data_IF_820795616080
#
_entry.id   IF_820795616080
#
_cell.length_a   1.000
_cell.length_b   1.000
_cell.length_c   1.000
_cell.angle_alpha   90.00
_cell.angle_beta   90.00
_cell.angle_gamma   90.00
#
_symmetry.space_group_name_H-M   'P 1'
#
loop_
_entity.id
_entity.type
_entity.pdbx_description
1 polymer ?
#
# COMPACT_ATOMS: atom_id res chain seq x y z
N UNK A 1 -7.55 -0.32 24.86
CA UNK A 1 -7.09 -1.38 24.15
C UNK A 1 -5.67 -0.94 22.85
N UNK A 2 -6.29 0.28 22.48
CA UNK A 2 -5.19 1.31 21.44
C UNK A 2 -3.44 1.04 22.34
N UNK A 3 -3.74 1.15 23.72
CA UNK A 3 -2.24 1.42 24.70
C UNK A 3 -1.54 0.17 24.74
N UNK A 4 -2.54 -0.89 24.69
CA UNK A 4 -2.22 -2.17 25.31
C UNK A 4 -1.33 -2.60 23.59
N UNK A 5 -2.12 -2.58 22.36
CA UNK A 5 -1.57 -2.36 21.15
C UNK A 5 0.16 -1.88 21.25
N UNK A 6 0.34 -0.90 21.75
CA UNK A 6 1.20 -0.16 21.43
C UNK A 6 2.55 -0.35 22.29
N UNK A 7 2.08 -1.23 23.45
CA UNK A 7 2.58 -1.82 24.62
C UNK A 7 3.32 -3.07 23.87
N UNK A 8 2.52 -3.59 22.93
CA UNK A 8 3.14 -5.12 22.50
C UNK A 8 4.16 -4.86 21.70
N UNK A 9 4.14 -3.53 20.75
CA UNK A 9 5.31 -2.98 20.16
C UNK A 9 7.24 -2.47 20.74
N UNK A 10 6.78 -2.24 21.98
CA UNK A 10 8.08 -2.37 23.08
C UNK A 10 9.34 -3.65 22.66
N UNK A 11 8.52 -5.24 23.11
CA UNK A 11 9.83 -6.18 22.52
C UNK A 11 10.40 -6.17 21.00
N UNK A 12 10.07 -5.38 20.14
CA UNK A 12 10.63 -5.14 19.09
C UNK A 12 11.94 -4.08 18.99
N UNK A 13 12.46 -3.82 20.30
CA UNK A 13 13.30 -3.05 20.43
C UNK A 13 14.49 -4.06 20.99
N UNK A 14 14.42 -5.19 21.34
CA UNK A 14 15.23 -6.37 21.77
C UNK A 14 15.91 -6.80 20.20
N UNK A 15 17.15 -7.32 20.48
CA UNK A 15 17.63 -8.24 19.47
C UNK A 15 18.20 -9.66 20.28
N UNK A 16 18.01 -10.78 19.58
CA UNK A 16 17.04 -11.11 18.73
C UNK A 16 15.56 -11.10 19.14
N UNK A 17 14.34 -10.99 18.56
CA UNK A 17 13.34 -10.76 18.67
C UNK A 17 12.74 -12.39 17.95
N UNK A 18 12.21 -12.42 19.56
CA UNK A 18 11.61 -14.04 20.12
C UNK A 18 10.05 -14.24 18.76
N UNK A 19 10.57 -15.33 18.10
CA UNK A 19 9.32 -15.44 16.99
C UNK A 19 8.29 -15.19 17.07
N UNK A 20 7.34 -15.54 18.29
CA UNK A 20 6.06 -15.53 18.92
C UNK A 20 5.80 -13.95 19.36
N UNK A 21 6.86 -13.28 19.91
CA UNK A 21 6.44 -11.96 20.34
C UNK A 21 6.95 -10.91 18.79
N UNK A 22 7.18 -11.48 18.11
CA UNK A 22 7.20 -11.23 16.33
C UNK A 22 6.21 -11.39 15.91
N UNK A 23 5.41 -12.38 15.85
CA UNK A 23 4.11 -12.42 15.39
C UNK A 23 3.02 -11.50 16.09
N UNK A 24 3.25 -11.63 17.36
CA UNK A 24 2.45 -10.55 18.36
C UNK A 24 2.52 -9.19 17.90
N UNK A 25 3.83 -8.89 18.08
CA UNK A 25 3.84 -7.36 17.16
C UNK A 25 3.26 -6.81 15.76
N UNK A 26 3.46 -7.76 15.08
CA UNK A 26 2.80 -7.59 13.63
C UNK A 26 1.44 -7.65 13.51
N UNK A 27 0.74 -8.36 14.05
CA UNK A 27 -0.61 -8.17 14.72
C UNK A 27 -1.05 -6.86 15.04
N UNK A 28 -0.21 -6.31 16.19
CA UNK A 28 -0.53 -5.21 17.10
C UNK A 28 -0.19 -3.88 15.68
N UNK A 29 0.78 -4.08 14.95
CA UNK A 29 1.04 -2.72 14.03
C UNK A 29 0.05 -2.93 12.66
N UNK A 30 -0.56 -3.95 12.71
CA UNK A 30 -1.81 -4.04 11.48
C UNK A 30 -3.24 -3.59 12.47
N UNK A 31 -3.44 -4.01 13.44
CA UNK A 31 -4.61 -3.79 13.99
C UNK A 31 -4.34 -2.09 14.76
N UNK A 32 -3.78 -1.06 15.11
CA UNK A 32 -3.20 0.12 14.97
C UNK A 32 -3.58 1.09 14.14
N UNK A 33 -3.01 0.41 12.34
CA UNK A 33 -3.77 1.32 11.58
C UNK A 33 -4.96 1.03 11.12
N UNK A 34 -5.92 -0.17 11.57
CA UNK A 34 -7.25 -0.62 11.18
C UNK A 34 -7.61 0.06 12.06
N UNK A 35 -7.85 0.31 13.55
CA UNK A 35 -8.40 1.40 14.05
C UNK A 35 -8.24 2.85 14.46
N UNK A 36 -6.93 3.30 12.94
CA UNK A 36 -6.79 4.67 12.89
C UNK A 36 -6.44 5.64 13.91
N UNK A 37 -5.10 4.42 14.95
CA UNK A 37 -4.60 4.74 15.99
C UNK A 37 -2.93 5.92 15.97
N UNK A 38 -3.66 7.20 15.15
CA UNK A 38 -2.57 8.52 14.99
C UNK A 38 -1.78 8.39 16.20
N UNK A 39 -1.86 8.15 17.83
CA UNK A 39 -1.14 8.27 18.69
C UNK A 39 0.05 6.96 18.38
N UNK A 40 -0.36 5.86 17.69
CA UNK A 40 0.98 5.45 17.22
C UNK A 40 2.40 5.41 16.25
N UNK A 41 1.58 6.86 15.74
CA UNK A 41 2.33 7.28 14.74
C UNK A 41 4.25 7.28 15.03
N UNK A 42 4.25 7.87 15.77
CA UNK A 42 6.13 7.94 16.15
C UNK A 42 6.77 6.76 16.84
N UNK A 43 5.78 5.34 17.34
CA UNK A 43 6.47 3.94 17.44
C UNK A 43 6.83 3.13 15.80
N UNK A 44 5.40 3.59 15.18
CA UNK A 44 5.41 2.74 13.72
C UNK A 44 6.44 3.54 12.75
N UNK A 45 6.77 4.83 12.69
CA UNK A 45 7.91 5.22 12.31
C UNK A 45 9.21 4.81 12.74
N UNK A 46 9.39 4.24 13.73
CA UNK A 46 10.48 3.86 14.33
C UNK A 46 11.07 2.47 13.46
N UNK A 47 9.83 1.89 13.52
CA UNK A 47 9.61 0.75 13.01
C UNK A 47 10.20 0.23 11.95
N UNK A 48 9.72 1.48 10.87
CA UNK A 48 9.80 1.73 9.72
C UNK A 48 12.00 1.69 8.90
N UNK A 49 12.89 1.75 10.39
CA UNK A 49 13.92 1.44 10.33
C UNK A 49 14.61 0.24 11.16
N UNK A 50 13.70 -1.08 11.12
CA UNK A 50 14.20 -1.79 11.73
C UNK A 50 14.51 -3.02 10.37
N UNK A 51 15.33 -4.20 10.50
CA UNK A 51 16.32 -4.77 9.94
C UNK A 51 14.77 -5.86 9.75
N UNK A 52 13.90 -5.91 9.73
CA UNK A 52 12.91 -7.24 9.32
C UNK A 52 11.67 -6.33 8.24
N UNK A 53 11.81 -6.65 7.23
CA UNK A 53 10.71 -6.74 6.32
C UNK A 53 9.54 -6.45 6.50
N UNK A 54 9.07 -7.75 6.92
CA UNK A 54 8.09 -7.60 7.54
C UNK A 54 7.06 -6.57 8.41
N UNK A 55 7.90 -6.09 9.57
CA UNK A 55 7.78 -5.24 10.18
C UNK A 55 7.80 -3.48 9.51
N UNK A 56 8.88 -3.16 8.54
CA UNK A 56 8.83 -2.09 7.84
C UNK A 56 7.64 -2.79 6.62
N UNK A 57 7.13 -3.08 6.20
CA UNK A 57 5.93 -3.50 5.51
C UNK A 57 4.59 -3.26 6.26
N UNK A 58 4.21 -4.08 6.80
CA UNK A 58 2.75 -3.54 7.69
C UNK A 58 3.03 -2.32 8.81
N UNK A 59 4.02 -1.66 9.20
CA UNK A 59 4.67 0.14 9.56
C UNK A 59 3.84 0.44 8.81
N UNK A 60 4.55 0.87 6.74
CA UNK A 60 4.02 1.54 6.15
C UNK A 60 2.92 1.36 5.60
N UNK A 61 2.45 0.27 5.85
CA UNK A 61 1.03 -0.08 5.21
C UNK A 61 -0.05 0.71 6.32
N UNK A 62 0.19 0.30 7.73
CA UNK A 62 -0.59 1.42 8.89
C UNK A 62 0.04 2.64 9.22
N UNK A 63 1.02 3.67 8.72
CA UNK A 63 1.37 5.04 8.71
C UNK A 63 0.38 5.51 7.53
N UNK A 64 0.01 4.36 6.18
CA UNK A 64 -0.80 4.81 5.28
C UNK A 64 -2.53 5.10 5.69
N UNK A 65 -2.76 4.36 6.25
CA UNK A 65 -4.25 3.79 6.91
C UNK A 65 -4.05 5.21 7.69
N UNK A 66 -3.57 5.67 8.51
CA UNK A 66 -3.57 6.61 9.97
C UNK A 66 -3.17 7.98 9.42
N UNK A 67 -3.00 8.25 8.10
CA UNK A 67 -3.04 9.30 7.02
C UNK A 67 -1.20 10.22 7.90
N UNK A 68 -0.05 9.70 8.55
CA UNK A 68 0.50 9.90 9.18
C UNK A 68 1.47 10.97 8.33
N UNK A 69 1.70 12.30 8.15
CA UNK A 69 2.16 13.15 7.43
C UNK A 69 3.48 12.81 7.50
N UNK A 70 3.97 12.68 8.98
CA UNK A 70 5.51 13.28 9.78
C UNK A 70 5.77 11.63 8.95
N UNK A 71 5.36 10.59 8.47
CA UNK A 71 6.07 9.54 8.00
C UNK A 71 6.46 9.65 6.88
N UNK A 72 6.01 10.84 5.49
CA UNK A 72 6.33 10.67 4.48
C UNK A 72 7.97 10.79 4.25
N UNK A 73 8.64 11.65 4.95
CA UNK A 73 10.66 11.91 4.69
C UNK A 73 10.66 10.68 4.76
N UNK A 74 10.42 9.19 6.26
CA UNK A 74 10.93 8.25 6.73
C UNK A 74 10.85 7.28 5.55
N UNK A 75 9.23 7.73 4.96
CA UNK A 75 8.82 6.49 4.02
C UNK A 75 9.96 6.79 2.16
N UNK A 76 10.07 8.31 2.29
CA UNK A 76 10.79 8.69 1.07
C UNK A 76 12.07 8.75 1.08
N UNK A 77 12.64 8.05 2.24
CA UNK A 77 13.96 7.59 2.84
C UNK A 77 14.12 6.09 2.14
N UNK A 78 13.10 5.44 2.28
CA UNK A 78 12.89 3.60 1.96
C UNK A 78 12.95 3.74 0.30
N UNK A 79 12.51 4.90 -0.28
CA UNK A 79 12.50 4.93 -1.83
C UNK A 79 13.77 5.21 -2.75
N UNK A 80 14.81 6.70 -1.63
CA UNK A 80 15.64 6.92 -2.16
C UNK A 80 16.58 5.84 -2.58
N UNK A 81 17.11 4.78 -2.61
CA UNK A 81 18.15 4.28 -3.10
C UNK A 81 18.42 3.98 -4.57
N UNK A 82 17.64 4.76 -5.54
CA UNK A 82 17.40 4.84 -6.87
C UNK A 82 17.50 3.30 -7.90
N UNK A 83 17.25 3.03 -8.97
CA UNK A 83 17.20 2.06 -9.66
C UNK A 83 17.69 0.79 -9.19
N UNK A 84 19.15 1.20 -9.04
CA UNK A 84 20.04 0.10 -8.57
C UNK A 84 20.14 -0.57 -7.13
N UNK A 85 19.28 0.03 -6.05
CA UNK A 85 18.95 -0.63 -5.06
C UNK A 85 17.56 -0.84 -4.82
N UNK A 86 16.57 -1.01 -6.17
CA UNK A 86 15.36 -1.27 -6.28
C UNK A 86 15.51 -3.04 -6.43
N UNK A 87 16.08 -3.26 -7.07
CA UNK A 87 16.45 -4.83 -7.69
C UNK A 87 16.58 -5.43 -6.65
N UNK A 88 17.39 -4.63 -5.60
CA UNK A 88 18.38 -5.72 -4.15
C UNK A 88 17.09 -6.61 -3.95
N UNK A 89 17.75 -8.15 -3.44
CA UNK A 89 16.71 -9.00 -3.15
C UNK A 89 17.73 -9.06 -1.97
N UNK A 90 16.62 -9.81 -0.61
CA UNK A 90 17.31 -10.30 0.55
C UNK A 90 18.43 -11.12 0.45
N UNK A 91 19.13 -11.22 1.45
CA UNK A 91 19.66 -12.80 1.26
C UNK A 91 18.95 -14.26 1.58
N UNK A 92 18.93 -15.18 0.50
CA UNK A 92 17.91 -16.41 0.75
C UNK A 92 16.83 -16.17 0.52
N UNK A 93 16.39 -14.95 -0.29
CA UNK A 93 14.30 -14.85 -0.14
C UNK A 93 14.50 -14.26 -1.79
N UNK A 94 13.35 -14.13 -2.44
CA UNK A 94 12.60 -13.53 -3.77
C UNK A 94 11.99 -12.46 -3.25
N UNK A 95 12.04 -11.90 -1.95
CA UNK A 95 11.47 -10.74 -1.40
C UNK A 95 12.69 -9.60 -2.21
N UNK A 96 12.40 -8.47 -2.64
CA UNK A 96 12.84 -7.42 -2.33
C UNK A 96 13.66 -6.43 -0.84
N UNK A 97 14.78 -6.27 -1.00
CA UNK A 97 15.74 -5.62 0.42
C UNK A 97 14.46 -4.48 0.88
N UNK A 98 13.72 -3.89 -0.05
CA UNK A 98 12.60 -2.54 1.08
C UNK A 98 11.22 -3.15 0.13
N UNK A 99 10.06 -2.52 1.08
CA UNK A 99 8.95 -3.41 0.71
C UNK A 99 8.36 -2.08 0.18
N UNK A 100 9.04 -1.56 -1.18
CA UNK A 100 8.58 -1.26 -1.86
C UNK A 100 6.56 -0.73 -2.45
N UNK A 101 6.17 -1.45 -2.44
CA UNK A 101 5.07 -1.79 -2.82
C UNK A 101 3.65 -1.07 -1.58
N UNK A 102 4.29 -1.29 -0.27
CA UNK A 102 3.78 -0.95 0.51
C UNK A 102 4.03 0.78 0.58
N UNK A 103 5.74 1.11 0.91
CA UNK A 103 5.64 2.41 1.08
C UNK A 103 4.74 2.89 0.03
N UNK A 104 4.66 3.08 -1.39
CA UNK A 104 4.52 3.50 -2.28
C UNK A 104 2.74 3.65 -1.72
N UNK A 105 2.04 2.40 -1.72
CA UNK A 105 0.67 2.99 -1.46
C UNK A 105 0.48 3.63 -0.12
N UNK A 106 1.09 3.89 1.02
CA UNK A 106 1.61 4.73 1.79
C UNK A 106 1.76 6.16 1.66
N UNK A 107 2.39 6.54 0.94
CA UNK A 107 2.69 7.79 0.21
C UNK A 107 1.19 8.29 -0.23
N UNK A 108 0.51 7.39 -1.35
CA UNK A 108 -0.40 7.95 -1.82
C UNK A 108 -2.20 7.67 -1.37
N UNK A 109 -1.92 6.54 0.25
CA UNK A 109 -2.85 7.01 0.91
C UNK A 109 -2.63 8.27 2.49
N UNK A 110 -1.28 8.82 2.51
CA UNK A 110 -1.11 9.63 2.98
C UNK A 110 -2.03 11.14 2.26
N UNK A 111 -1.74 11.30 0.77
CA UNK A 111 -2.28 11.79 0.16
C UNK A 111 -2.19 13.50 0.33
N UNK A 112 -0.49 13.73 0.48
CA UNK A 112 0.33 14.78 0.34
C UNK A 112 0.97 14.86 -0.69
N UNK A 113 -0.05 15.76 -1.88
CA UNK A 113 0.81 15.86 -3.22
C UNK A 113 1.91 16.93 -3.43
N UNK A 114 3.07 16.57 -2.90
CA UNK A 114 4.04 17.45 -3.10
C UNK A 114 5.12 17.60 -4.25
N UNK A 115 5.87 18.43 -4.48
CA UNK A 115 6.65 17.96 -5.63
C UNK A 115 7.52 17.17 -5.59
N UNK A 116 8.08 16.85 -4.31
CA UNK A 116 9.27 15.70 -4.03
C UNK A 116 8.91 14.58 -3.75
N UNK A 117 7.65 14.19 -3.24
CA UNK A 117 7.03 12.63 -3.48
C UNK A 117 6.62 12.51 -4.52
N UNK A 118 6.21 13.10 -5.67
CA UNK A 118 6.09 12.99 -6.75
C UNK A 118 6.91 12.27 -7.70
N UNK A 119 7.77 13.29 -7.56
CA UNK A 119 9.35 12.92 -8.38
C UNK A 119 10.11 11.68 -7.98
N UNK A 120 9.66 11.61 -6.64
CA UNK A 120 10.23 10.22 -5.85
C UNK A 120 9.17 9.22 -6.03
N UNK A 121 8.29 8.97 -6.49
CA UNK A 121 7.42 7.99 -6.80
C UNK A 121 7.62 7.24 -8.43
N UNK A 122 7.56 8.31 -9.24
CA UNK A 122 7.37 8.41 -10.83
C UNK A 122 8.52 7.42 -11.37
N UNK A 123 10.02 7.21 -10.67
CA UNK A 123 10.63 6.41 -11.32
C UNK A 123 9.70 4.78 -11.29
N UNK A 124 9.46 4.37 -10.48
CA UNK A 124 8.66 3.18 -10.08
C UNK A 124 7.50 2.97 -10.52
N UNK A 125 6.95 3.93 -11.60
CA UNK A 125 5.82 3.60 -12.41
C UNK A 125 6.31 2.86 -13.83
N UNK A 126 7.96 2.64 -13.88
CA UNK A 126 8.63 1.85 -14.97
C UNK A 126 9.62 0.97 -14.32
N UNK A 127 8.81 0.03 -13.16
CA UNK A 127 9.59 -1.29 -12.94
C UNK A 127 9.77 -1.90 -13.14
N UNK A 128 10.58 -2.71 -13.43
CA UNK A 128 10.30 -4.50 -13.55
C UNK A 128 9.16 -5.39 -12.91
N UNK A 129 9.00 -5.43 -12.24
CA UNK A 129 7.75 -5.87 -11.33
C UNK A 129 6.76 -5.50 -11.31
N UNK A 130 5.63 -6.02 -12.19
CA UNK A 130 4.53 -5.19 -12.33
C UNK A 130 3.26 -4.40 -11.45
N UNK A 131 3.23 -5.51 -9.98
CA UNK A 131 2.87 -5.01 -8.91
C UNK A 131 3.93 -3.89 -7.94
N UNK A 132 4.90 -3.01 -8.39
CA UNK A 132 5.26 -2.34 -7.84
C UNK A 132 4.97 -1.04 -8.85
N UNK A 133 4.98 -1.42 -10.08
CA UNK A 133 4.74 -0.67 -11.02
C UNK A 133 2.83 -0.10 -10.67
N UNK A 134 2.31 -0.74 -10.54
CA UNK A 134 0.90 -0.84 -9.83
C UNK A 134 0.95 0.11 -8.62
N UNK A 135 1.33 -0.13 -7.92
CA UNK A 135 1.48 0.57 -6.20
C UNK A 135 2.07 2.02 -6.85
N UNK A 136 3.14 2.05 -7.44
CA UNK A 136 3.36 3.58 -8.05
C UNK A 136 2.42 4.21 -8.70
N UNK A 137 1.88 4.16 -10.04
CA UNK A 137 0.79 4.27 -11.14
C UNK A 137 -0.40 4.59 -9.34
N UNK A 138 -0.93 3.57 -8.63
CA UNK A 138 -1.92 4.07 -7.76
C UNK A 138 -1.77 5.54 -6.88
N UNK A 139 -0.51 4.90 -6.47
CA UNK A 139 0.02 6.70 -5.24
C UNK A 139 0.04 7.98 -6.12
N UNK A 140 0.21 7.60 -7.48
CA UNK A 140 0.31 8.88 -8.46
C UNK A 140 -0.97 9.33 -8.54
N UNK A 141 -2.21 8.50 -9.11
CA UNK A 141 -3.20 8.79 -9.33
C UNK A 141 -3.76 9.48 -7.95
N UNK A 142 -3.70 9.18 -7.07
CA UNK A 142 -4.19 9.18 -5.51
C UNK A 142 -4.22 10.88 -5.47
N UNK A 143 -2.70 11.32 -5.48
CA UNK A 143 -2.27 12.41 -5.05
C UNK A 143 -2.05 13.68 -6.22
N UNK A 144 -2.10 12.93 -7.76
CA UNK A 144 -2.95 14.04 -8.53
C UNK A 144 -3.78 14.05 -9.28
N UNK A 145 -4.57 12.92 -9.12
CA UNK A 145 -5.50 12.86 -9.77
C UNK A 145 -5.74 12.65 -11.67
N UNK A 146 -4.33 12.22 -12.10
CA UNK A 146 -4.08 12.49 -13.12
C UNK A 146 -4.50 11.34 -13.73
N UNK A 147 -5.30 11.04 -14.59
CA UNK A 147 -5.88 10.04 -15.50
C UNK A 147 -4.44 9.14 -16.11
N UNK A 148 -3.71 9.83 -16.18
CA UNK A 148 -2.70 8.78 -17.61
C UNK A 148 -2.27 7.75 -15.92
N UNK A 149 -1.90 7.50 -15.11
CA UNK A 149 -1.57 6.99 -14.03
C UNK A 149 -2.94 5.96 -14.21
N UNK A 150 -3.97 5.67 -14.33
CA UNK A 150 -5.27 4.88 -14.29
C UNK A 150 -4.83 4.07 -15.63
N UNK A 151 -4.25 4.51 -16.09
CA UNK A 151 -4.30 3.32 -17.88
C UNK A 151 -3.53 2.04 -17.79
N UNK A 152 -2.12 2.14 -16.90
CA UNK A 152 -1.00 1.27 -16.59
C UNK A 152 -1.82 0.13 -16.05
N UNK A 153 -2.87 0.55 -15.16
CA UNK A 153 -3.56 0.09 -13.92
C UNK A 153 -4.36 -0.85 -14.59
N UNK A 154 -5.01 -0.12 -15.74
CA UNK A 154 -6.44 -1.07 -16.09
C UNK A 154 -5.77 -2.03 -17.45
N UNK A 155 -4.43 -2.00 -17.87
CA UNK A 155 -4.09 -2.42 -18.54
C UNK A 155 -3.35 -3.91 -17.88
N UNK A 156 -2.89 -3.63 -16.71
CA UNK A 156 -2.57 -5.14 -16.22
C UNK A 156 -3.38 -5.46 -15.75
N UNK A 157 -4.86 -5.23 -15.79
CA UNK A 157 -5.95 -5.75 -15.17
C UNK A 157 -5.91 -7.13 -15.95
N UNK A 158 -5.53 -7.08 -17.82
CA UNK A 158 -5.30 -8.40 -18.30
C UNK A 158 -4.15 -8.95 -18.64
N UNK A 159 -3.10 -9.07 -17.44
CA UNK A 159 -1.94 -9.69 -17.38
C UNK A 159 -2.33 -11.22 -16.94
N UNK A 160 -1.42 -12.08 -18.08
CA UNK A 160 -1.03 -13.19 -17.85
C UNK A 160 -1.58 -14.17 -16.28
N UNK A 161 -0.89 -13.50 -15.44
CA UNK A 161 -0.39 -13.95 -13.71
C UNK A 161 -1.73 -13.33 -13.15
N UNK A 162 -2.49 -14.65 -12.86
CA UNK A 162 -3.63 -14.00 -11.90
C UNK A 162 -3.43 -13.13 -10.60
N UNK A 163 -2.60 -13.34 -10.03
CA UNK A 163 -1.78 -12.64 -8.79
C UNK A 163 -1.77 -11.05 -9.29
N UNK A 164 -1.49 -10.77 -9.97
CA UNK A 164 -1.29 -9.43 -10.66
C UNK A 164 -2.12 -8.82 -11.06
N UNK A 165 -3.38 -9.76 -11.42
CA UNK A 165 -4.62 -9.05 -12.09
C UNK A 165 -5.21 -9.05 -10.37
N UNK A 166 -5.60 -9.34 -9.76
CA UNK A 166 -6.29 -9.39 -8.35
C UNK A 166 -5.41 -8.20 -7.50
N UNK A 167 -4.19 -8.33 -7.42
CA UNK A 167 -3.52 -7.28 -6.89
C UNK A 167 -4.01 -6.01 -7.24
N UNK A 168 -3.61 -5.49 -9.09
CA UNK A 168 -4.28 -4.60 -9.30
C UNK A 168 -5.87 -4.57 -9.66
N UNK A 169 -6.85 -5.48 -9.14
CA UNK A 169 -8.13 -4.74 -9.06
C UNK A 169 -8.06 -4.24 -7.53
N UNK A 170 -7.53 -4.86 -6.68
CA UNK A 170 -7.60 -4.10 -5.57
C UNK A 170 -6.96 -2.41 -4.90
N UNK A 171 -5.67 -2.36 -5.96
CA UNK A 171 -5.20 -1.00 -6.24
C UNK A 171 -5.72 -0.39 -6.78
N UNK A 172 -6.79 -0.41 -7.82
CA UNK A 172 -7.62 0.30 -8.27
C UNK A 172 -8.86 0.56 -7.11
N UNK A 173 -9.82 -0.03 -6.91
CA UNK A 173 -10.66 -0.02 -5.73
C UNK A 173 -10.06 0.95 -5.44
N UNK A 174 -8.79 0.71 -4.39
CA UNK A 174 -8.44 2.00 -2.97
C UNK A 174 -7.84 2.84 -4.09
N UNK A 175 -7.82 3.06 -4.96
CA UNK A 175 -7.93 4.83 -5.70
C UNK A 175 -9.18 5.77 -5.04
N UNK A 176 -10.16 5.00 -4.93
CA UNK A 176 -11.30 5.69 -5.15
C UNK A 176 -11.38 6.96 -6.37
N UNK A 177 -11.36 6.71 -7.58
CA UNK A 177 -11.18 7.20 -9.08
C UNK A 177 -12.12 6.57 -9.85
N UNK A 178 -13.31 6.80 -9.93
CA UNK A 178 -14.55 6.27 -10.23
C UNK A 178 -14.57 5.82 -11.47
N UNK A 179 -14.10 6.47 -12.73
CA UNK A 179 -13.86 5.98 -14.28
C UNK A 179 -13.19 4.57 -14.04
N UNK A 180 -12.84 3.85 -12.92
CA UNK A 180 -12.35 2.94 -13.35
C UNK A 180 -13.25 1.56 -12.85
N UNK A 181 -14.79 2.35 -12.59
CA UNK A 181 -15.45 1.44 -12.32
C UNK A 181 -15.98 0.34 -13.54
N UNK A 182 -16.07 0.70 -14.68
CA UNK A 182 -16.76 -0.07 -15.81
C UNK A 182 -15.20 -1.33 -15.89
N UNK A 183 -14.21 -1.26 -15.84
CA UNK A 183 -12.75 -2.19 -16.22
C UNK A 183 -13.06 -2.68 -15.02
N UNK A 184 -13.63 -2.31 -13.82
CA UNK A 184 -13.35 -3.55 -12.42
C UNK A 184 -14.54 -4.72 -12.80
N UNK A 185 -15.69 -4.14 -13.09
CA UNK A 185 -16.95 -4.45 -13.72
C UNK A 185 -16.44 -5.97 -14.61
N UNK A 186 -15.59 -5.47 -15.70
CA UNK A 186 -15.39 -6.39 -17.09
C UNK A 186 -14.25 -7.34 -16.54
N UNK A 187 -13.19 -6.92 -15.61
CA UNK A 187 -12.29 -7.61 -15.01
C UNK A 187 -12.74 -9.04 -15.55
N UNK A 188 -11.73 -9.93 -15.65
CA UNK A 188 -11.80 -11.51 -15.17
C UNK A 188 -10.95 -12.17 -14.27
N UNK A 189 -12.06 -11.96 -13.48
CA UNK A 189 -11.63 -11.98 -12.01
C UNK A 189 -12.96 -12.46 -10.99
N UNK A 190 -12.58 -13.21 -10.03
CA UNK A 190 -13.67 -13.90 -8.97
C UNK A 190 -14.61 -12.48 -8.73
N UNK A 191 -16.10 -12.50 -8.53
CA UNK A 191 -16.78 -11.56 -8.11
C UNK A 191 -16.72 -11.29 -6.36
N UNK A 192 -16.01 -11.80 -5.90
CA UNK A 192 -15.48 -11.48 -4.30
C UNK A 192 -14.72 -10.66 -4.52
N UNK A 193 -13.73 -10.71 -5.21
CA UNK A 193 -12.92 -9.64 -5.28
C UNK A 193 -13.35 -8.35 -5.99
N UNK A 194 -13.78 -8.41 -7.10
CA UNK A 194 -14.43 -7.22 -7.85
C UNK A 194 -15.26 -6.69 -6.84
N UNK A 195 -16.14 -7.13 -5.81
CA UNK A 195 -17.01 -6.70 -4.70
C UNK A 195 -15.95 -6.13 -3.67
N UNK A 196 -15.07 -6.14 -3.17
CA UNK A 196 -13.81 -5.80 -2.53
C UNK A 196 -13.48 -4.37 -3.51
N UNK A 197 -13.51 -5.00 -4.65
CA UNK A 197 -12.59 -3.16 -4.86
C UNK A 197 -13.57 -2.72 -5.33
N UNK A 198 -15.33 -2.42 -5.57
CA UNK A 198 -16.13 -1.62 -5.61
C UNK A 198 -16.54 -1.06 -4.12
N UNK A 199 -16.36 -1.77 -3.07
CA UNK A 199 -16.35 -0.92 -1.99
C UNK A 199 -15.46 -0.12 -2.01
N UNK A 200 -14.28 -0.44 -1.80
CA UNK A 200 -13.15 0.65 -2.08
C UNK A 200 -13.84 1.96 -2.47
N UNK A 201 -13.81 1.54 -4.14
CA UNK A 201 -14.39 3.00 -4.67
C UNK A 201 -15.39 3.71 -4.07
N UNK A 202 -16.64 2.95 -3.52
CA UNK A 202 -17.39 3.54 -2.89
C UNK A 202 -17.38 4.19 -1.36
N UNK A 203 -16.37 3.64 -0.75
CA UNK A 203 -15.86 3.99 0.64
C UNK A 203 -15.04 5.90 0.43
N UNK A 204 -15.03 6.20 -1.10
CA UNK A 204 -14.49 7.04 -1.33
C UNK A 204 -14.97 8.04 -2.49
N UNK A 205 -16.13 7.25 -2.56
CA UNK A 205 -17.31 8.29 -3.30
C UNK A 205 -18.46 8.52 -2.72
N UNK A 206 -19.04 9.35 -3.41
CA UNK A 206 -20.91 9.78 -3.00
C UNK A 206 -21.49 9.64 -3.83
N UNK A 207 -21.30 8.72 -5.01
CA UNK A 207 -21.52 8.34 -6.35
C UNK A 207 -22.33 7.15 -6.22
N UNK A 208 -23.73 6.95 -5.86
CA UNK A 208 -24.46 5.35 -5.71
C UNK A 208 -23.81 4.15 -7.15
N UNK A 209 -23.52 5.29 -8.16
CA UNK A 209 -23.78 3.71 -9.35
C UNK A 209 -22.56 2.69 -9.18
N UNK A 210 -21.93 2.86 -7.86
CA UNK A 210 -21.54 1.73 -7.32
C UNK A 210 -21.74 0.62 -7.01
N UNK A 211 -23.03 0.83 -6.43
CA UNK A 211 -23.93 0.16 -5.49
C UNK A 211 -24.80 -0.87 -6.70
N UNK A 212 -25.40 -0.30 -7.79
CA UNK A 212 -25.79 -0.49 -9.00
C UNK A 212 -24.84 -1.44 -9.00
N UNK A 213 -23.69 -1.38 -9.59
CA UNK A 213 -22.56 -2.23 -10.21
C UNK A 213 -22.20 -3.32 -9.40
N UNK A 214 -22.51 -3.17 -8.03
CA UNK A 214 -22.56 -4.54 -7.15
C UNK A 214 -23.14 -5.04 -7.14
N UNK A 215 -24.68 -5.22 -7.04
CA UNK A 215 -26.03 -5.30 -7.41
C UNK A 215 -25.91 -6.22 -8.15
N UNK A 216 -25.27 -6.12 -9.65
CA UNK A 216 -25.37 -6.86 -11.01
C UNK A 216 -24.29 -7.74 -10.81
N UNK A 217 -23.19 -7.93 -9.78
CA UNK A 217 -22.24 -9.40 -10.14
C UNK A 217 -22.57 -10.77 -9.33
#
# INVERSE_FOLDING_TARGET
>A
TIPLLIAALDPLQENPINSERRAVALNAIRALGILQATNAEEKLRILLKKNDYSIREESARSLGMIQAQAAIQDLCELLSGGQDKVEQIQPGSAKLKEPYESVLEALGAIGVASHSVIIMITPFTKHSRPLIRASACRALLQLTGDQKWATPLIELLKHDDPLIRRGVLLDLGATGWMPALPAIQAAAIENSLKLVALRGLAEKSEDTSVLDAMDAL
#
